data_IF_066883306934
#
_entry.id   IF_066883306934
#
_cell.length_a   1.000
_cell.length_b   1.000
_cell.length_c   1.000
_cell.angle_alpha   90.00
_cell.angle_beta   90.00
_cell.angle_gamma   90.00
#
_symmetry.space_group_name_H-M   'P 1'
#
loop_
_entity.id
_entity.type
_entity.pdbx_description
1 polymer ?
#
# COMPACT_ATOMS: atom_id res chain seq x y z
N UNK A 1 -2.74 7.21 -17.88
CA UNK A 1 -3.96 6.72 -19.20
C UNK A 1 -5.34 6.51 -18.35
N UNK A 2 -6.14 6.63 -18.96
CA UNK A 2 -7.39 6.57 -18.08
C UNK A 2 -7.47 4.49 -18.00
N UNK A 3 -7.98 4.41 -17.09
CA UNK A 3 -8.05 3.15 -16.24
C UNK A 3 -9.81 2.63 -16.30
N UNK A 4 -10.08 1.54 -15.95
CA UNK A 4 -11.72 0.88 -16.27
C UNK A 4 -11.64 0.28 -14.97
N UNK A 5 -12.47 0.70 -14.08
CA UNK A 5 -12.53 -0.18 -12.53
C UNK A 5 -13.98 -0.29 -12.86
N UNK A 6 -14.26 -2.05 -12.12
CA UNK A 6 -15.12 -2.72 -12.29
C UNK A 6 -15.61 -3.34 -11.15
N UNK A 7 -16.58 -3.85 -10.56
CA UNK A 7 -17.11 -4.56 -9.16
C UNK A 7 -17.70 -6.07 -9.91
N UNK A 8 -16.86 -6.80 -9.21
CA UNK A 8 -17.63 -7.92 -9.71
C UNK A 8 -18.62 -8.60 -8.29
N UNK A 9 -19.67 -8.28 -7.54
CA UNK A 9 -20.36 -8.36 -6.56
C UNK A 9 -21.21 -9.94 -6.22
N UNK A 10 -20.93 -10.90 -4.98
CA UNK A 10 -21.70 -11.46 -4.72
C UNK A 10 -22.65 -11.47 -3.25
N UNK A 11 -22.17 -10.24 -2.95
CA UNK A 11 -22.86 -9.53 -1.50
C UNK A 11 -22.77 -8.43 -1.18
N UNK A 12 -23.72 -7.02 -0.28
CA UNK A 12 -23.34 -6.59 0.07
C UNK A 12 -22.83 -6.16 1.66
N UNK A 13 -23.35 -7.56 2.31
CA UNK A 13 -23.07 -7.53 3.57
C UNK A 13 -22.14 -8.66 3.42
N UNK A 14 -21.43 -8.91 4.99
CA UNK A 14 -20.36 -9.96 4.75
C UNK A 14 -21.40 -11.70 4.93
N UNK A 15 -20.45 -12.33 4.13
CA UNK A 15 -21.28 -13.50 3.94
C UNK A 15 -20.31 -14.28 3.73
N UNK A 16 -20.38 -15.96 4.19
CA UNK A 16 -19.31 -16.53 4.30
C UNK A 16 -18.64 -17.25 3.31
N UNK A 17 -19.67 -17.35 2.56
CA UNK A 17 -19.72 -18.30 0.97
C UNK A 17 -19.38 -17.74 0.20
N UNK A 18 -20.28 -16.29 0.06
CA UNK A 18 -20.17 -15.08 -0.43
C UNK A 18 -18.21 -14.76 -0.43
N UNK A 19 -17.75 -14.42 0.37
CA UNK A 19 -16.58 -14.28 0.94
C UNK A 19 -16.11 -15.40 0.22
N UNK A 20 -16.13 -16.71 0.38
CA UNK A 20 -15.03 -18.22 -0.22
C UNK A 20 -15.38 -17.91 -1.42
N UNK A 21 -16.58 -17.85 -2.60
CA UNK A 21 -16.62 -17.31 -4.23
C UNK A 21 -15.64 -16.26 -4.39
N UNK A 22 -15.54 -15.12 -3.58
CA UNK A 22 -14.07 -13.60 -3.89
C UNK A 22 -13.20 -14.07 -4.09
N UNK A 23 -12.71 -15.52 -2.83
CA UNK A 23 -11.40 -15.49 -2.94
C UNK A 23 -11.24 -16.88 -4.20
N UNK A 24 -11.76 -17.27 -4.81
CA UNK A 24 -11.52 -18.53 -5.18
C UNK A 24 -11.95 -17.36 -7.07
N UNK A 25 -12.88 -16.72 -7.79
CA UNK A 25 -12.43 -15.84 -8.36
C UNK A 25 -11.14 -14.83 -8.29
N UNK A 26 -11.02 -14.26 -7.29
CA UNK A 26 -9.54 -13.59 -7.12
C UNK A 26 -8.13 -14.80 -7.30
N UNK A 27 -8.76 -16.21 -7.09
CA UNK A 27 -7.25 -16.97 -7.66
C UNK A 27 -7.33 -17.16 -8.73
N UNK A 28 -8.73 -17.34 -9.42
CA UNK A 28 -8.60 -17.33 -10.90
C UNK A 28 -8.14 -16.40 -12.02
N UNK A 29 -8.59 -14.93 -11.14
CA UNK A 29 -8.14 -14.54 -11.83
C UNK A 29 -6.92 -14.17 -11.86
N UNK A 30 -5.93 -14.26 -10.82
CA UNK A 30 -4.83 -13.76 -10.76
C UNK A 30 -3.53 -14.89 -11.12
N UNK A 31 -4.34 -16.64 -11.63
CA UNK A 31 -3.67 -16.96 -11.87
C UNK A 31 -3.24 -17.22 -13.67
N UNK A 32 -3.64 -16.19 -14.24
CA UNK A 32 -3.23 -15.73 -15.66
C UNK A 32 -3.82 -14.73 -16.07
N UNK A 33 -3.54 -13.84 -15.51
CA UNK A 33 -3.72 -11.68 -15.26
C UNK A 33 -3.38 -11.44 -16.96
N UNK A 34 -4.14 -11.01 -18.15
CA UNK A 34 -3.49 -10.22 -18.99
C UNK A 34 -2.93 -8.56 -19.01
N UNK A 35 -2.28 -8.93 -19.83
CA UNK A 35 -1.12 -7.54 -19.58
C UNK A 35 -2.37 -6.60 -19.76
N UNK A 36 -1.89 -4.85 -19.23
CA UNK A 36 -2.65 -4.38 -18.59
C UNK A 36 -3.62 -3.94 -17.55
N UNK A 37 -3.50 -5.26 -17.30
CA UNK A 37 -4.54 -5.71 -15.41
C UNK A 37 -3.84 -4.78 -14.84
N UNK A 38 -4.28 -3.91 -13.70
CA UNK A 38 -3.86 -3.25 -12.63
C UNK A 38 -4.29 -3.80 -11.44
N UNK A 39 -5.45 -4.14 -10.90
CA UNK A 39 -5.64 -4.44 -9.55
C UNK A 39 -6.47 -5.50 -9.91
N UNK A 40 -6.55 -6.54 -9.05
CA UNK A 40 -7.53 -7.74 -8.56
C UNK A 40 -7.10 -7.63 -6.72
N UNK A 41 -8.46 -7.06 -6.44
CA UNK A 41 -8.91 -6.17 -5.28
C UNK A 41 -9.87 -7.12 -4.40
N UNK A 42 -9.56 -8.60 -3.59
CA UNK A 42 -10.73 -9.26 -3.49
C UNK A 42 -11.08 -8.37 -2.08
N UNK A 43 -12.30 -8.18 -1.83
CA UNK A 43 -12.92 -7.76 -0.65
C UNK A 43 -13.97 -8.81 0.35
N UNK A 44 -14.57 -7.94 0.85
CA UNK A 44 -15.20 -9.44 1.76
C UNK A 44 -16.53 -10.13 0.94
N UNK A 45 -16.99 -9.37 -0.13
CA UNK A 45 -18.62 -9.78 -1.21
C UNK A 45 -18.22 -9.43 -2.27
N UNK A 46 -16.94 -9.09 -2.80
CA UNK A 46 -17.07 -8.54 -3.92
C UNK A 46 -15.43 -8.47 -4.32
N UNK A 47 -15.49 -8.96 -5.77
CA UNK A 47 -13.86 -8.32 -6.19
C UNK A 47 -14.09 -7.20 -6.94
N UNK A 48 -12.70 -6.07 -6.94
CA UNK A 48 -12.70 -4.63 -7.94
C UNK A 48 -12.00 -5.38 -8.59
N UNK A 49 -11.66 -4.59 -9.92
CA UNK A 49 -10.63 -4.92 -10.91
C UNK A 49 -10.75 -3.86 -11.72
N UNK A 50 -9.33 -3.65 -12.02
CA UNK A 50 -8.73 -2.17 -12.44
C UNK A 50 -7.93 -2.81 -14.00
N UNK A 51 -7.77 -2.29 -14.88
CA UNK A 51 -7.59 -2.50 -16.38
C UNK A 51 -7.24 -1.23 -16.94
N UNK A 52 -5.97 -0.56 -17.58
CA UNK A 52 -5.45 -0.38 -18.52
C UNK A 52 -6.37 -0.32 -19.99
N UNK A 53 -7.29 0.32 -20.37
CA UNK A 53 -7.82 0.18 -21.11
C UNK A 53 -7.23 0.39 -22.56
N UNK A 54 -5.82 1.12 -22.99
CA UNK A 54 -5.21 1.08 -24.16
C UNK A 54 -4.59 -0.07 -24.28
N UNK A 55 -4.28 -0.98 -23.17
CA UNK A 55 -3.53 -2.33 -23.29
C UNK A 55 -4.05 -3.27 -23.33
N UNK A 56 -5.55 -3.28 -22.65
CA UNK A 56 -6.80 -4.39 -22.21
C UNK A 56 -7.90 -3.73 -22.86
N UNK A 57 -8.37 -4.27 -24.12
CA UNK A 57 -10.15 -3.54 -24.03
C UNK A 57 -10.71 -4.19 -23.26
N UNK A 58 -11.98 -3.45 -23.29
CA UNK A 58 -13.18 -3.60 -22.50
C UNK A 58 -13.81 -5.43 -22.96
N UNK A 59 -13.35 -5.82 -24.22
CA UNK A 59 -14.34 -7.28 -24.44
C UNK A 59 -13.22 -8.65 -24.26
N UNK A 60 -11.87 -8.26 -24.33
CA UNK A 60 -11.01 -9.16 -23.85
C UNK A 60 -11.29 -9.11 -22.47
N UNK A 61 -10.98 -7.98 -21.56
CA UNK A 61 -10.95 -8.53 -20.18
C UNK A 61 -12.97 -8.89 -19.86
N UNK A 62 -13.49 -8.98 -20.66
CA UNK A 62 -14.98 -9.30 -20.24
C UNK A 62 -14.50 -10.76 -20.65
N UNK A 63 -14.06 -11.36 -21.40
CA UNK A 63 -13.49 -12.28 -21.71
C UNK A 63 -12.76 -13.45 -21.25
N UNK A 64 -11.90 -12.66 -20.31
CA UNK A 64 -11.07 -13.28 -19.33
C UNK A 64 -12.23 -13.39 -18.26
N UNK A 65 -12.65 -12.39 -17.67
CA UNK A 65 -13.70 -12.77 -16.09
C UNK A 65 -14.44 -13.18 -16.73
N UNK A 66 -14.98 -13.87 -17.40
CA UNK A 66 -16.28 -14.65 -18.14
C UNK A 66 -15.51 -16.21 -17.91
N UNK A 67 -13.98 -16.23 -18.62
CA UNK A 67 -13.21 -17.39 -18.22
C UNK A 67 -13.04 -18.03 -16.46
N UNK A 68 -12.65 -16.97 -16.09
CA UNK A 68 -12.54 -16.93 -14.95
C UNK A 68 -13.20 -17.92 -13.69
N UNK A 69 -14.55 -16.73 -14.14
CA UNK A 69 -16.24 -17.45 -13.44
C UNK A 69 -17.03 -18.44 -13.98
N UNK A 70 -16.24 -18.84 -15.11
CA UNK A 70 -16.34 -20.19 -15.89
C UNK A 70 -15.44 -21.77 -15.50
N UNK A 71 -14.67 -21.17 -14.70
CA UNK A 71 -13.53 -22.22 -14.22
C UNK A 71 -13.92 -23.21 -13.58
N UNK A 72 -13.70 -24.67 -12.81
CA UNK A 72 -13.98 -25.17 -12.38
C UNK A 72 -13.49 -24.60 -10.76
N UNK A 73 -14.04 -24.88 -9.36
CA UNK A 73 -13.93 -24.11 -8.17
C UNK A 73 -12.27 -24.97 -7.95
N UNK A 74 -11.14 -24.01 -8.00
CA UNK A 74 -9.74 -24.49 -7.83
C UNK A 74 -10.24 -24.88 -6.43
N UNK A 75 -9.36 -25.88 -5.71
CA UNK A 75 -8.86 -25.70 -4.64
C UNK A 75 -8.11 -24.36 -4.05
N UNK A 76 -8.55 -23.94 -2.86
CA UNK A 76 -8.32 -22.84 -2.76
C UNK A 76 -6.78 -23.50 -1.70
N UNK A 77 -5.51 -23.13 -2.18
CA UNK A 77 -4.53 -22.98 -1.54
C UNK A 77 -4.47 -23.53 0.10
N UNK A 78 -4.30 -24.53 0.89
CA UNK A 78 -4.18 -24.65 1.95
C UNK A 78 -4.34 -23.72 3.29
N UNK A 79 -5.04 -23.52 3.75
CA UNK A 79 -5.35 -22.05 4.94
C UNK A 79 -4.17 -22.42 6.17
N UNK A 80 -3.42 -21.36 5.65
CA UNK A 80 -1.98 -21.41 6.90
C UNK A 80 -3.21 -21.00 8.05
N UNK A 81 -2.93 -21.89 9.64
CA UNK A 81 -3.02 -22.08 10.83
C UNK A 81 -1.73 -20.63 10.93
N UNK A 82 -2.31 -19.74 11.75
CA UNK A 82 -1.48 -18.57 12.71
C UNK A 82 -1.89 -18.54 13.78
N UNK A 83 -0.91 -18.92 15.07
CA UNK A 83 -1.53 -18.24 16.23
C UNK A 83 -0.67 -17.13 16.39
N UNK A 84 -1.65 -15.97 17.41
CA UNK A 84 -1.17 -14.79 17.78
C UNK A 84 -1.02 -14.66 18.86
N UNK A 85 -0.29 -14.59 19.67
CA UNK A 85 -0.24 -14.34 21.17
C UNK A 85 -0.26 -12.71 21.55
N UNK A 86 -1.40 -12.29 22.22
CA UNK A 86 -2.56 -11.50 23.17
C UNK A 86 -1.88 -10.79 24.08
N UNK A 87 -1.15 -9.39 24.36
CA UNK A 87 -1.45 -9.36 25.99
C UNK A 87 -2.83 -8.60 25.98
N UNK A 88 -4.28 -9.12 26.47
CA UNK A 88 -5.44 -8.42 26.85
C UNK A 88 -5.52 -7.36 28.11
N UNK A 89 -6.24 -6.82 27.93
CA UNK A 89 -6.31 -5.17 28.89
C UNK A 89 -5.89 -3.74 27.92
N UNK A 90 -6.15 -3.86 26.66
CA UNK A 90 -6.67 -2.61 25.71
C UNK A 90 -7.57 -1.48 26.13
N UNK A 91 -7.58 -0.60 25.93
CA UNK A 91 -7.79 1.11 26.18
C UNK A 91 -9.32 0.71 26.08
N UNK A 92 -10.26 0.26 25.26
CA UNK A 92 -11.50 0.09 25.74
C UNK A 92 -12.14 -1.44 26.27
N UNK A 93 -11.15 -1.94 27.04
CA UNK A 93 -11.80 -2.93 27.37
C UNK A 93 -12.30 -2.99 28.99
N UNK A 94 -12.35 -1.76 29.73
CA UNK A 94 -13.45 -1.47 30.07
C UNK A 94 -15.07 -0.84 29.69
N UNK A 95 -14.81 -0.27 29.10
CA UNK A 95 -16.33 -0.20 27.67
C UNK A 95 -16.51 -0.64 27.13
N UNK A 96 -16.04 -2.05 27.02
CA UNK A 96 -16.86 -3.69 26.63
C UNK A 96 -17.34 -4.27 27.53
N UNK A 97 -16.50 -4.23 28.85
CA UNK A 97 -17.34 -4.86 29.79
C UNK A 97 -18.49 -4.28 30.30
N UNK A 98 -18.66 -2.99 30.50
CA UNK A 98 -19.81 -2.47 30.40
C UNK A 98 -21.12 -2.43 29.32
N UNK A 99 -20.72 -2.38 28.00
CA UNK A 99 -21.41 -3.22 27.25
C UNK A 99 -22.05 -4.50 26.85
N UNK A 100 -21.22 -5.41 27.07
CA UNK A 100 -21.20 -6.49 27.33
C UNK A 100 -21.86 -7.55 28.26
N UNK A 101 -21.20 -6.91 29.69
CA UNK A 101 -21.54 -7.69 30.80
C UNK A 101 -20.39 -8.68 31.23
N UNK A 102 -19.65 -8.57 30.53
CA UNK A 102 -18.09 -9.44 30.73
C UNK A 102 -16.87 -9.10 31.36
N UNK A 103 -16.55 -9.96 32.54
CA UNK A 103 -15.25 -9.40 32.97
C UNK A 103 -13.72 -9.21 31.99
N UNK A 104 -13.07 -8.77 32.31
CA UNK A 104 -11.81 -8.34 31.40
C UNK A 104 -11.03 -10.08 31.25
N UNK A 105 -11.88 -10.99 32.06
CA UNK A 105 -10.70 -12.79 31.53
C UNK A 105 -11.53 -13.48 31.23
N UNK A 106 -13.10 -12.79 30.77
CA UNK A 106 -14.28 -13.25 30.33
C UNK A 106 -13.96 -13.06 28.62
N UNK A 107 -13.63 -10.97 28.86
CA UNK A 107 -13.67 -10.73 27.57
C UNK A 107 -12.04 -11.46 26.62
N UNK A 108 -11.24 -11.65 27.14
CA UNK A 108 -9.94 -11.88 26.52
C UNK A 108 -10.30 -14.13 26.60
N UNK A 109 -11.11 -14.79 27.38
CA UNK A 109 -11.47 -15.62 26.53
C UNK A 109 -12.46 -15.89 25.77
N UNK A 110 -13.17 -14.86 25.60
CA UNK A 110 -14.41 -15.05 24.69
C UNK A 110 -13.67 -14.95 23.24
N UNK A 111 -12.83 -13.92 23.28
CA UNK A 111 -11.96 -13.43 22.11
C UNK A 111 -11.13 -14.86 21.49
N UNK A 112 -10.31 -15.17 22.64
CA UNK A 112 -9.36 -16.53 22.18
C UNK A 112 -10.09 -17.72 21.81
N UNK A 113 -11.68 -17.77 22.28
CA UNK A 113 -11.94 -18.90 21.98
C UNK A 113 -11.92 -19.43 20.17
N UNK A 114 -12.41 -18.41 19.74
CA UNK A 114 -13.39 -19.02 18.37
C UNK A 114 -11.42 -19.09 17.76
N UNK A 115 -11.61 -19.88 15.77
CA UNK A 115 -10.86 -19.28 15.27
C UNK A 115 -11.32 -18.70 13.93
N UNK A 116 -10.77 -17.77 13.98
CA UNK A 116 -10.78 -16.41 12.74
C UNK A 116 -10.71 -16.51 11.52
N UNK A 117 -11.39 -16.58 10.35
CA UNK A 117 -10.65 -16.19 9.18
C UNK A 117 -10.37 -15.31 8.73
N UNK A 118 -9.01 -14.71 8.12
CA UNK A 118 -8.67 -13.22 7.10
C UNK A 118 -9.45 -13.40 5.92
N UNK A 119 -10.41 -12.86 6.26
CA UNK A 119 -11.84 -12.34 5.03
C UNK A 119 -11.36 -11.21 4.29
N UNK A 120 -10.53 -10.28 4.73
CA UNK A 120 -9.95 -8.95 3.87
C UNK A 120 -9.13 -8.58 4.20
N UNK A 121 -7.90 -7.73 3.28
CA UNK A 121 -6.62 -6.54 4.32
C UNK A 121 -7.14 -4.86 3.85
N UNK A 122 -7.09 -4.63 5.18
CA UNK A 122 -7.09 -3.14 5.11
C UNK A 122 -5.54 -2.23 5.49
N UNK A 123 -5.68 -1.23 5.31
CA UNK A 123 -4.10 -0.55 5.58
C UNK A 123 -3.38 -1.11 5.45
N UNK A 124 -1.96 -1.28 5.21
CA UNK A 124 -1.32 -1.90 5.45
C UNK A 124 -0.96 -3.40 5.74
N UNK A 125 -1.32 -4.07 5.40
CA UNK A 125 -1.73 -5.93 5.83
C UNK A 125 -2.39 -5.83 6.91
N UNK A 126 -3.07 -5.14 7.11
CA UNK A 126 -4.25 -4.95 8.29
C UNK A 126 -5.32 -6.13 8.40
N UNK A 127 -4.89 -7.72 8.94
CA UNK A 127 -5.82 -8.42 8.85
C UNK A 127 -7.41 -7.92 9.37
N UNK A 128 -8.38 -8.02 8.16
CA UNK A 128 -9.67 -8.48 8.43
C UNK A 128 -10.86 -9.26 8.75
N UNK A 129 -10.78 -9.70 10.12
CA UNK A 129 -11.10 -11.34 10.77
C UNK A 129 -12.64 -11.06 10.63
N UNK A 130 -12.74 -12.26 10.70
CA UNK A 130 -14.80 -12.31 11.16
C UNK A 130 -14.87 -13.82 12.40
N UNK A 131 -15.58 -13.78 12.95
CA UNK A 131 -15.78 -14.86 13.60
C UNK A 131 -16.21 -14.30 15.20
N UNK A 132 -15.69 -13.13 15.72
CA UNK A 132 -16.68 -12.48 17.41
C UNK A 132 -17.56 -13.35 17.60
N UNK A 133 -17.71 -13.80 18.84
CA UNK A 133 -18.70 -14.63 18.98
C UNK A 133 -19.89 -13.77 19.40
N UNK A 134 -21.10 -13.71 19.73
CA UNK A 134 -22.17 -12.90 19.76
C UNK A 134 -22.65 -11.66 20.62
N UNK A 135 -21.79 -12.82 22.34
CA UNK A 135 -21.71 -12.36 23.51
C UNK A 135 -20.77 -11.05 23.45
N UNK A 136 -19.53 -10.85 22.61
CA UNK A 136 -18.86 -10.11 22.72
C UNK A 136 -18.86 -9.05 21.33
N UNK A 137 -19.93 -9.58 20.59
CA UNK A 137 -19.86 -8.05 19.47
C UNK A 137 -20.73 -6.62 20.04
N UNK A 138 -19.44 -5.38 19.93
CA UNK A 138 -19.85 -3.99 20.51
C UNK A 138 -19.76 -3.48 19.26
N UNK A 139 -20.83 -2.46 18.53
CA UNK A 139 -20.44 -1.57 17.63
C UNK A 139 -19.13 -1.06 17.89
N UNK A 140 -18.80 0.02 16.85
CA UNK A 140 -18.08 0.95 16.14
C UNK A 140 -18.23 1.35 17.57
N UNK A 141 -17.18 2.45 17.81
CA UNK A 141 -16.99 3.79 18.66
C UNK A 141 -17.93 4.62 17.96
N UNK A 142 -18.48 5.35 18.62
CA UNK A 142 -19.28 6.70 17.97
C UNK A 142 -18.04 8.15 17.68
N UNK A 143 -17.33 7.51 18.90
CA UNK A 143 -15.93 9.21 18.39
C UNK A 143 -14.54 8.25 17.71
N UNK A 144 -14.32 7.55 16.91
CA UNK A 144 -12.62 7.25 16.63
C UNK A 144 -11.72 7.94 17.05
N UNK A 145 -10.73 7.22 17.33
CA UNK A 145 -9.56 7.72 17.86
C UNK A 145 -8.68 7.92 16.55
N UNK A 146 -7.70 9.22 17.11
CA UNK A 146 -6.80 9.72 16.01
C UNK A 146 -5.88 9.15 16.16
N UNK A 147 -5.08 8.00 17.59
CA UNK A 147 -3.95 7.89 17.51
C UNK A 147 -4.53 5.96 17.96
N UNK A 148 -4.61 5.06 17.35
CA UNK A 148 -4.69 3.79 18.05
C UNK A 148 -3.68 3.05 17.90
N UNK A 149 -3.35 2.58 18.81
CA UNK A 149 -1.54 1.98 19.24
C UNK A 149 -1.54 0.86 18.12
N UNK A 150 -0.23 0.99 17.34
CA UNK A 150 0.16 0.16 16.82
C UNK A 150 -0.17 -1.21 17.22
N UNK A 151 0.20 -2.61 16.70
CA UNK A 151 -0.54 -3.85 16.96
C UNK A 151 -1.19 -4.05 18.05
N UNK A 152 -2.58 -3.15 18.21
CA UNK A 152 -3.77 -3.20 19.25
C UNK A 152 -4.58 -3.85 18.16
N UNK A 153 -5.12 -5.15 19.21
CA UNK A 153 -6.20 -5.92 18.84
C UNK A 153 -7.36 -5.40 18.96
N UNK A 154 -8.44 -5.30 17.98
CA UNK A 154 -9.65 -4.26 18.19
C UNK A 154 -10.96 -5.27 17.92
N UNK A 155 -11.83 -4.72 18.43
CA UNK A 155 -13.30 -5.79 17.55
C UNK A 155 -14.10 -4.48 17.40
N UNK A 156 -14.92 -5.09 16.34
CA UNK A 156 -16.63 -3.96 15.92
C UNK A 156 -17.24 -5.31 15.87
N UNK A 157 -18.36 -5.14 15.47
CA UNK A 157 -19.42 -6.33 15.35
C UNK A 157 -18.92 -7.16 15.49
N UNK A 158 -19.34 -8.57 14.15
CA UNK A 158 -18.90 -10.03 14.33
C UNK A 158 -17.42 -9.84 13.31
N UNK A 159 -16.88 -8.52 13.82
CA UNK A 159 -15.06 -8.66 13.55
C UNK A 159 -14.16 -8.42 14.47
N UNK A 160 -12.94 -8.80 14.14
CA UNK A 160 -11.08 -8.59 14.70
C UNK A 160 -10.24 -8.14 13.85
N UNK A 161 -9.54 -7.37 14.38
CA UNK A 161 -8.51 -6.69 13.49
C UNK A 161 -6.94 -6.72 14.12
N UNK A 162 -6.15 -6.64 14.01
CA UNK A 162 -4.68 -6.08 14.64
C UNK A 162 -4.21 -5.24 13.52
N UNK A 163 -4.14 -3.86 14.30
CA UNK A 163 -3.71 -2.64 13.82
C UNK A 163 -2.01 -2.96 13.33
N UNK A 164 -1.53 -2.19 12.50
CA UNK A 164 -0.43 -3.02 11.68
C UNK A 164 0.76 -1.43 12.09
N UNK A 165 0.27 0.13 12.51
CA UNK A 165 0.98 0.86 12.44
C UNK A 165 -0.35 1.67 13.60
N UNK A 166 0.50 2.59 14.08
CA UNK A 166 -0.36 3.81 14.84
C UNK A 166 -0.85 4.69 13.48
N UNK A 167 -2.53 4.66 13.86
CA UNK A 167 -3.45 4.87 13.05
C UNK A 167 -4.82 4.98 13.57
N UNK A 168 -5.28 6.40 12.68
CA UNK A 168 -6.71 6.77 13.42
C UNK A 168 -7.78 5.44 13.09
N UNK A 169 -8.33 5.49 14.08
CA UNK A 169 -9.51 3.84 14.46
C UNK A 169 -10.90 4.16 14.80
N UNK A 170 -11.81 3.26 14.10
CA UNK A 170 -13.48 3.34 15.46
C UNK A 170 -13.28 1.92 16.05
N UNK A 171 -12.51 1.04 15.79
CA UNK A 171 -12.82 -0.21 16.77
C UNK A 171 -12.50 -0.33 17.98
N UNK A 172 -12.80 -1.06 18.46
CA UNK A 172 -12.58 -0.61 20.43
C UNK A 172 -11.38 -1.76 20.83
N UNK A 173 -10.66 -1.38 21.05
CA UNK A 173 -9.48 -1.36 21.89
C UNK A 173 -9.18 -2.79 22.85
N UNK A 174 -8.96 -4.27 22.70
CA UNK A 174 -9.48 -5.05 23.75
C UNK A 174 -7.74 -5.66 24.17
N UNK A 175 -6.97 -5.55 23.49
CA UNK A 175 -5.97 -6.19 23.31
C UNK A 175 -4.10 -5.34 22.50
N UNK A 176 -3.33 -5.84 22.72
CA UNK A 176 -1.81 -5.92 21.84
C UNK A 176 -1.36 -7.34 21.25
N UNK A 177 -1.18 -7.55 20.58
CA UNK A 177 -0.54 -8.69 19.92
C UNK A 177 0.62 -8.38 19.75
N UNK A 178 1.11 -9.51 20.30
CA UNK A 178 3.05 -10.03 20.29
C UNK A 178 3.69 -10.25 19.32
N UNK A 179 3.16 -9.99 18.49
CA UNK A 179 3.85 -10.26 16.89
C UNK A 179 3.61 -9.24 15.94
N UNK A 180 4.58 -8.75 14.90
CA UNK A 180 4.41 -7.30 13.64
C UNK A 180 3.54 -8.12 12.53
N UNK A 181 3.05 -7.29 12.74
CA UNK A 181 1.23 -8.07 11.55
C UNK A 181 2.46 -7.33 9.94
N UNK A 182 3.53 -6.31 9.83
CA UNK A 182 4.01 -5.86 8.80
C UNK A 182 5.47 -5.59 8.88
N UNK A 183 6.48 -6.36 8.27
CA UNK A 183 7.88 -6.05 8.31
C UNK A 183 8.61 -6.22 7.35
N UNK A 184 9.33 -4.76 6.49
CA UNK A 184 9.17 -4.49 5.33
C UNK A 184 11.15 -5.12 4.85
N UNK A 185 11.39 -6.08 5.91
CA UNK A 185 12.77 -6.29 5.85
C UNK A 185 12.64 -7.62 5.51
N UNK A 186 11.49 -8.56 5.56
CA UNK A 186 10.93 -9.71 5.31
C UNK A 186 10.52 -9.95 3.66
N UNK A 187 10.81 -10.80 3.54
CA UNK A 187 10.48 -11.63 1.93
C UNK A 187 8.98 -11.70 2.00
N UNK A 188 8.25 -11.88 2.79
CA UNK A 188 7.30 -11.49 3.09
C UNK A 188 6.63 -11.12 3.77
N UNK A 189 6.73 -9.82 3.85
CA UNK A 189 6.65 -8.56 4.75
C UNK A 189 5.14 -8.65 5.44
N UNK A 190 4.33 -9.72 5.02
CA UNK A 190 2.80 -9.54 5.55
C UNK A 190 2.92 -10.81 6.38
N UNK A 191 2.36 -11.31 7.93
CA UNK A 191 2.41 -11.80 8.72
C UNK A 191 0.99 -12.59 8.20
N UNK A 192 -0.20 -12.07 7.69
CA UNK A 192 -1.19 -12.82 7.16
C UNK A 192 -1.56 -12.84 5.80
N UNK A 193 -1.99 -13.41 5.20
CA UNK A 193 -2.75 -13.62 3.58
C UNK A 193 -4.36 -13.90 3.57
N UNK A 194 -4.97 -13.36 2.76
CA UNK A 194 -6.75 -13.33 2.98
C UNK A 194 -6.74 -15.61 2.53
N UNK A 195 -7.72 -15.86 3.79
CA UNK A 195 -8.04 -17.04 4.01
C UNK A 195 -7.34 -17.36 5.12
N UNK A 196 -6.12 -17.27 5.34
CA UNK A 196 -5.50 -17.66 6.73
C UNK A 196 -6.62 -17.83 8.01
N UNK A 197 -6.48 -19.39 8.60
CA UNK A 197 -7.44 -19.27 9.93
C UNK A 197 -5.96 -18.72 10.99
N UNK A 198 -6.81 -17.90 11.77
CA UNK A 198 -6.21 -17.23 13.00
C UNK A 198 -6.61 -17.36 14.59
N UNK A 199 -6.11 -17.77 15.21
CA UNK A 199 -6.33 -18.37 16.81
C UNK A 199 -5.43 -17.26 17.37
N UNK A 200 -6.34 -16.53 18.46
CA UNK A 200 -5.68 -15.67 19.50
C UNK A 200 -5.11 -16.58 21.05
N UNK A 201 -3.93 -16.13 21.47
CA UNK A 201 -3.34 -17.03 22.38
C UNK A 201 -3.60 -15.80 23.54
N UNK A 202 -4.10 -15.92 24.60
CA UNK A 202 -3.76 -15.21 25.90
C UNK A 202 -2.27 -15.12 26.41
N UNK A 203 -1.37 -14.36 26.41
CA UNK A 203 0.08 -14.27 26.77
C UNK A 203 0.36 -13.37 27.52
N UNK A 204 1.17 -12.88 28.68
CA UNK A 204 1.85 -11.76 28.88
C UNK A 204 3.01 -11.50 28.47
N UNK A 205 3.24 -10.17 28.31
CA UNK A 205 4.44 -9.72 27.87
C UNK A 205 4.23 -8.51 27.08
N UNK A 206 5.40 -7.86 26.31
CA UNK A 206 5.95 -6.96 25.65
C UNK A 206 5.80 -7.07 24.03
N UNK A 207 5.02 -5.69 23.56
CA UNK A 207 4.97 -6.16 22.14
C UNK A 207 6.52 -5.96 21.50
N UNK A 208 6.99 -6.54 20.34
CA UNK A 208 7.83 -6.58 19.50
C UNK A 208 8.21 -5.30 18.98
N UNK A 209 9.52 -4.47 18.91
CA UNK A 209 9.84 -3.57 18.47
C UNK A 209 9.35 -2.99 17.08
N UNK A 210 8.81 -2.00 16.99
CA UNK A 210 8.45 -1.26 15.16
C UNK A 210 9.82 -1.91 14.36
N UNK A 211 9.42 -2.49 13.47
CA UNK A 211 10.31 -2.68 11.98
C UNK A 211 10.85 -1.59 12.09
N UNK A 212 12.34 -1.54 11.86
CA UNK A 212 13.08 -0.02 11.01
C UNK A 212 12.39 0.24 9.95
N UNK A 213 12.95 1.67 9.55
CA UNK A 213 12.56 1.96 8.46
C UNK A 213 13.26 1.44 7.46
N UNK A 214 12.52 1.14 6.46
CA UNK A 214 13.49 0.82 5.35
C UNK A 214 13.77 2.48 4.41
N UNK A 215 15.29 1.97 3.91
CA UNK A 215 15.41 3.32 2.83
C UNK A 215 15.75 3.09 1.49
N UNK A 216 14.79 3.79 0.64
CA UNK A 216 14.78 3.17 -0.59
C UNK A 216 15.97 4.17 -1.16
N UNK A 217 16.49 4.78 -1.11
CA UNK A 217 17.63 5.48 -1.85
C UNK A 217 19.24 4.67 -0.89
N UNK A 218 20.07 4.82 -2.24
CA UNK A 218 21.50 4.41 -1.06
C UNK A 218 22.03 5.65 -0.23
N UNK A 219 22.44 4.85 0.67
CA UNK A 219 23.38 5.48 1.74
C UNK A 219 23.95 6.43 0.83
N UNK A 220 25.33 5.62 -0.07
CA UNK A 220 26.38 6.20 -0.84
C UNK A 220 25.75 6.13 -2.52
N UNK A 221 25.40 7.55 -3.21
CA UNK A 221 25.30 6.99 -4.46
C UNK A 221 26.42 7.14 -5.11
N UNK A 222 26.31 5.97 -5.98
CA UNK A 222 27.57 5.94 -7.05
C UNK A 222 27.68 7.09 -8.13
N UNK A 223 26.38 7.84 -8.44
CA UNK A 223 26.33 9.08 -9.24
C UNK A 223 25.74 10.16 -8.73
N UNK A 224 25.95 10.90 -7.84
CA UNK A 224 25.12 11.95 -7.10
C UNK A 224 24.63 13.03 -8.10
N UNK A 225 23.63 12.87 -8.53
CA UNK A 225 23.14 14.38 -8.94
C UNK A 225 23.05 15.58 -8.63
N UNK A 226 22.76 15.69 -7.98
CA UNK A 226 22.04 16.89 -7.02
C UNK A 226 22.38 16.60 -5.34
N UNK A 227 22.67 17.60 -4.34
CA UNK A 227 22.57 17.63 -3.12
C UNK A 227 21.30 18.85 -2.87
N UNK A 228 20.14 17.96 -1.92
CA UNK A 228 19.05 19.02 -1.54
C UNK A 228 20.00 20.01 -0.51
N UNK A 229 19.86 21.00 -0.71
CA UNK A 229 20.46 22.14 0.31
C UNK A 229 18.94 22.51 0.78
N UNK A 230 17.72 22.84 0.46
CA UNK A 230 16.50 23.17 1.66
C UNK A 230 15.38 21.89 0.46
N UNK A 231 14.93 21.41 1.70
CA UNK A 231 13.62 20.54 1.34
C UNK A 231 11.98 21.20 1.35
N UNK A 232 11.46 20.31 0.18
CA UNK A 232 10.10 21.42 0.25
C UNK A 232 9.24 20.98 1.42
N UNK A 233 7.91 21.45 1.49
CA UNK A 233 7.28 20.88 2.57
C UNK A 233 6.78 19.35 2.31
N UNK A 234 6.56 19.07 1.42
CA UNK A 234 6.68 17.19 1.47
C UNK A 234 6.55 16.88 -0.45
N UNK A 235 8.39 16.05 -0.28
CA UNK A 235 8.62 15.95 -1.55
C UNK A 235 8.50 14.70 -1.54
N UNK A 236 7.91 13.85 -2.69
CA UNK A 236 8.62 12.02 -2.54
C UNK A 236 8.69 11.92 -3.76
N UNK A 237 9.73 10.54 -3.64
CA UNK A 237 10.10 9.94 -4.75
C UNK A 237 8.96 8.87 -4.69
N UNK A 238 8.74 8.79 -6.31
CA UNK A 238 7.49 8.34 -7.33
C UNK A 238 7.99 7.73 -8.37
N UNK A 239 7.51 6.28 -8.71
CA UNK A 239 7.20 5.86 -10.08
C UNK A 239 5.67 5.62 -10.13
N UNK A 240 5.81 4.61 -10.75
CA UNK A 240 3.59 4.73 -11.17
C UNK A 240 2.93 3.80 -9.79
N UNK A 241 3.80 3.59 -8.80
CA UNK A 241 2.71 3.28 -8.06
C UNK A 241 3.11 1.51 -7.71
N UNK A 242 2.44 1.13 -6.49
CA UNK A 242 2.52 -0.10 -6.60
C UNK A 242 0.67 -0.84 -6.96
N UNK A 243 1.17 -1.40 -8.28
CA UNK A 243 -0.05 -2.04 -9.05
C UNK A 243 -0.14 -3.65 -8.28
N UNK A 244 -1.58 -3.89 -8.61
CA UNK A 244 -2.13 -5.15 -8.19
C UNK A 244 -1.38 -5.60 -6.64
N UNK A 245 -1.58 -5.05 -5.41
CA UNK A 245 -1.25 -5.13 -4.31
C UNK A 245 -2.33 -4.47 -2.86
N UNK A 246 -3.23 -4.26 -3.70
CA UNK A 246 -4.40 -3.75 -2.77
C UNK A 246 -5.13 -4.87 -1.60
N UNK A 247 -4.83 -6.51 -2.48
CA UNK A 247 -5.23 -7.54 -2.00
C UNK A 247 -4.62 -7.51 -0.52
N UNK A 248 -2.85 -7.24 -0.54
CA UNK A 248 -2.67 -6.82 0.67
C UNK A 248 -3.16 -5.29 1.94
N UNK A 249 -3.67 -5.15 1.37
CA UNK A 249 -4.37 -3.50 1.64
C UNK A 249 -3.06 -2.41 1.68
N UNK A 250 -2.38 -2.63 0.92
CA UNK A 250 -1.46 -1.58 -0.14
C UNK A 250 -2.18 -0.49 -0.71
N UNK A 251 -2.42 1.02 -0.66
CA UNK A 251 -2.60 1.64 -1.28
C UNK A 251 -1.90 1.91 -2.58
N UNK A 252 -2.45 2.38 -4.07
CA UNK A 252 -1.79 2.15 -4.79
C UNK A 252 -0.73 2.90 -5.19
N UNK A 253 -0.96 4.33 -4.53
CA UNK A 253 0.34 5.80 -4.37
C UNK A 253 0.10 6.13 -6.15
N UNK A 254 1.91 6.33 -6.00
CA UNK A 254 2.02 7.07 -7.38
C UNK A 254 1.67 8.24 -7.45
N UNK A 255 1.97 8.79 -8.92
CA UNK A 255 1.45 10.31 -8.98
C UNK A 255 0.38 10.52 -8.97
N UNK A 256 0.31 11.79 -7.93
CA UNK A 256 -1.07 12.40 -8.09
C UNK A 256 -1.79 12.65 -9.62
N UNK A 257 -0.74 13.64 -10.10
CA UNK A 257 -1.20 13.55 -11.66
C UNK A 257 -0.48 13.01 -12.59
N UNK A 258 -0.54 12.02 -12.97
CA UNK A 258 0.06 10.62 -13.84
C UNK A 258 0.45 11.42 -15.15
N UNK A 259 -0.65 12.33 -15.62
CA UNK A 259 0.15 13.21 -17.31
C UNK A 259 1.19 13.96 -16.73
N UNK A 260 0.69 14.94 -15.77
CA UNK A 260 2.39 15.29 -15.76
C UNK A 260 3.54 15.18 -15.08
N UNK A 261 3.64 13.88 -14.81
CA UNK A 261 4.67 13.35 -14.44
C UNK A 261 5.06 12.19 -15.20
N UNK A 262 4.49 12.02 -16.52
CA UNK A 262 4.97 11.12 -17.27
C UNK A 262 5.46 12.28 -18.11
N UNK A 263 4.90 13.43 -18.51
CA UNK A 263 5.09 14.29 -19.39
C UNK A 263 6.87 14.93 -18.80
N UNK A 264 6.76 15.01 -17.10
CA UNK A 264 8.11 15.70 -16.72
C UNK A 264 9.33 14.38 -17.07
N UNK A 265 8.97 13.21 -17.08
CA UNK A 265 10.09 11.67 -17.61
C UNK A 265 9.96 11.80 -19.01
N UNK A 266 9.32 12.44 -19.85
CA UNK A 266 9.83 12.10 -21.29
C UNK A 266 10.62 13.72 -21.56
N UNK A 267 10.41 14.97 -20.91
CA UNK A 267 11.19 15.92 -21.13
C UNK A 267 12.65 15.36 -20.63
N UNK A 268 12.67 14.57 -19.92
CA UNK A 268 13.67 13.84 -19.38
C UNK A 268 14.41 12.91 -19.94
N UNK A 269 13.72 12.61 -20.61
CA UNK A 269 14.20 11.33 -21.99
C UNK A 269 14.17 10.41 -21.36
N UNK A 270 13.55 9.35 -20.13
CA UNK A 270 12.90 9.21 -19.68
C UNK A 270 11.94 7.81 -19.92
N UNK A 271 12.01 6.24 -19.34
CA UNK A 271 10.60 5.73 -19.31
C UNK A 271 8.70 6.51 -18.73
N UNK A 272 8.21 6.47 -19.02
CA UNK A 272 7.12 7.33 -18.65
C UNK A 272 6.90 6.87 -17.26
N UNK A 273 7.59 5.72 -16.62
CA UNK A 273 7.31 5.33 -15.29
C UNK A 273 8.76 5.35 -14.01
N UNK A 274 9.74 6.08 -14.71
CA UNK A 274 10.78 6.17 -14.21
C UNK A 274 10.77 7.07 -12.75
N UNK A 275 11.22 6.59 -11.56
CA UNK A 275 11.30 7.26 -10.04
C UNK A 275 11.58 8.96 -10.60
N UNK A 276 10.79 9.40 -9.95
CA UNK A 276 10.62 11.06 -10.25
C UNK A 276 10.56 11.79 -8.87
N UNK A 277 10.79 12.80 -9.03
CA UNK A 277 10.14 13.89 -7.42
C UNK A 277 8.75 14.32 -7.71
N UNK A 278 7.89 14.60 -6.82
CA UNK A 278 6.23 14.53 -6.66
C UNK A 278 6.42 15.94 -5.71
N UNK A 279 6.33 17.41 -5.69
CA UNK A 279 6.79 18.12 -5.07
C UNK A 279 5.10 18.90 -4.50
N UNK A 280 4.91 19.36 -3.33
CA UNK A 280 3.73 19.95 -3.18
C UNK A 280 3.80 21.12 -2.59
N UNK A 281 3.44 22.20 -3.08
CA UNK A 281 3.21 23.92 -2.52
C UNK A 281 4.39 24.05 -2.83
N UNK A 282 5.59 23.84 -2.50
CA UNK A 282 6.94 24.16 -2.84
C UNK A 282 7.67 23.20 -3.55
N UNK A 283 8.82 22.88 -4.13
CA UNK A 283 9.73 21.62 -4.07
C UNK A 283 11.04 22.14 -3.61
N UNK A 284 11.94 20.93 -3.52
CA UNK A 284 13.26 21.11 -3.09
C UNK A 284 13.80 22.58 -3.80
N UNK A 285 15.02 22.91 -3.01
CA UNK A 285 16.10 23.45 -3.54
C UNK A 285 17.43 22.08 -3.89
N UNK A 286 18.12 21.97 -4.77
CA UNK A 286 19.04 21.63 -5.22
C UNK A 286 19.91 22.03 -5.82
N UNK A 287 21.32 21.79 -4.97
CA UNK A 287 22.45 21.82 -6.45
C UNK A 287 23.03 20.84 -7.11
N UNK A 288 23.28 21.37 -8.27
CA UNK A 288 24.03 20.42 -9.27
C UNK A 288 25.42 19.83 -8.95
N UNK A 289 25.90 18.98 -8.77
CA UNK A 289 26.64 18.49 -8.77
C UNK A 289 27.21 17.82 -10.15
N UNK A 290 26.69 17.60 -10.61
CA UNK A 290 27.58 17.63 -12.21
C UNK A 290 26.73 17.89 -13.44
N UNK A 291 26.77 18.21 -14.43
CA UNK A 291 25.92 18.48 -15.70
C UNK A 291 24.54 17.13 -15.63
N UNK A 292 23.58 17.57 -15.90
CA UNK A 292 22.14 17.02 -16.03
C UNK A 292 21.21 17.30 -16.67
N UNK A 293 20.53 16.95 -17.10
CA UNK A 293 19.22 17.65 -17.84
C UNK A 293 18.14 16.78 -17.30
N UNK A 294 17.20 17.68 -17.16
CA UNK A 294 15.80 17.14 -16.36
C UNK A 294 14.85 17.91 -17.09
N UNK A 295 13.64 17.06 -16.48
CA UNK A 295 12.29 17.37 -17.25
C UNK A 295 11.28 17.81 -15.90
N UNK A 296 10.76 18.97 -16.12
CA UNK A 296 9.52 19.43 -15.06
C UNK A 296 8.60 19.88 -15.55
N UNK A 297 7.19 19.27 -14.89
CA UNK A 297 6.57 19.52 -15.46
C UNK A 297 4.65 19.50 -14.34
N UNK A 298 3.59 20.38 -14.54
CA UNK A 298 2.78 20.25 -13.38
C UNK A 298 2.48 21.60 -13.26
N UNK A 299 0.94 22.03 -12.86
CA UNK A 299 0.47 23.52 -13.14
C UNK A 299 0.65 23.84 -11.67
N UNK A 300 0.62 23.54 -10.24
CA UNK A 300 1.36 23.70 -9.34
C UNK A 300 2.93 24.49 -8.80
N UNK A 301 3.94 24.00 -10.08
CA UNK A 301 4.98 24.56 -9.54
C UNK A 301 5.68 24.50 -11.23
N UNK A 302 6.49 25.46 -11.02
CA UNK A 302 7.78 26.17 -11.93
C UNK A 302 9.09 25.81 -11.83
N UNK A 303 9.94 25.16 -12.58
CA UNK A 303 11.43 25.03 -12.26
C UNK A 303 11.72 26.13 -12.36
N UNK A 304 12.68 26.47 -12.06
CA UNK A 304 13.66 27.75 -11.72
C UNK A 304 15.27 26.88 -12.07
N UNK A 305 16.01 27.69 -12.51
CA UNK A 305 17.29 27.30 -12.48
C UNK A 305 18.66 28.83 -12.44
N UNK A 306 19.13 28.99 -11.28
CA UNK A 306 19.62 30.32 -10.88
C UNK A 306 18.88 31.43 -10.97
N UNK A 307 17.65 31.08 -10.36
CA UNK A 307 16.47 31.84 -9.83
C UNK A 307 15.85 32.79 -11.14
N UNK A 308 16.43 31.68 -12.49
CA UNK A 308 15.41 32.20 -13.92
C UNK A 308 14.40 31.05 -14.14
N UNK A 309 12.94 31.56 -14.30
CA UNK A 309 11.86 30.55 -14.51
C UNK A 309 12.12 29.71 -15.79
N UNK A 310 12.35 28.35 -15.49
CA UNK A 310 11.96 27.51 -17.00
C UNK A 310 10.76 27.70 -17.33
N UNK A 311 10.57 27.22 -18.17
CA UNK A 311 9.49 26.76 -19.27
C UNK A 311 9.24 25.25 -18.73
N UNK A 312 8.48 24.37 -19.18
CA UNK A 312 8.01 22.97 -19.07
C UNK A 312 8.79 22.30 -20.65
N UNK A 313 10.30 22.81 -20.27
CA UNK A 313 11.09 22.04 -21.37
C UNK A 313 12.36 21.24 -21.21
N UNK A 314 13.04 20.41 -21.72
CA UNK A 314 14.02 19.80 -21.36
C UNK A 314 15.17 20.56 -21.14
N UNK A 315 15.55 20.50 -19.87
CA UNK A 315 16.42 21.20 -19.44
C UNK A 315 18.09 20.86 -19.68
N UNK A 316 19.06 21.54 -19.50
CA UNK A 316 20.69 21.19 -19.13
C UNK A 316 20.96 21.92 -18.05
N UNK A 317 20.80 21.31 -16.76
CA UNK A 317 21.24 22.09 -15.63
C UNK A 317 22.89 21.81 -15.61
N UNK A 318 23.56 22.88 -15.28
CA UNK A 318 24.71 22.91 -15.13
C UNK A 318 25.27 22.38 -13.90
N UNK A 319 26.96 21.93 -13.72
CA UNK A 319 27.15 21.61 -12.43
C UNK A 319 27.79 23.10 -11.38
N UNK A 320 26.84 22.94 -10.72
CA UNK A 320 27.08 24.10 -9.32
C UNK A 320 25.91 24.62 -9.96
N UNK A 321 24.99 24.87 -10.34
CA UNK A 321 23.52 25.59 -10.60
C UNK A 321 22.72 25.20 -9.68
N UNK A 322 21.92 26.05 -9.17
CA UNK A 322 20.63 25.50 -8.29
C UNK A 322 19.68 25.13 -9.08
N UNK A 323 18.57 24.67 -8.46
CA UNK A 323 17.71 24.14 -9.37
C UNK A 323 16.61 24.22 -8.28
N UNK A 324 15.08 24.87 -8.49
CA UNK A 324 13.87 25.05 -7.27
C UNK A 324 12.54 24.95 -7.86
N UNK A 325 12.02 24.15 -7.05
CA UNK A 325 10.43 24.22 -7.77
C UNK A 325 9.50 25.20 -7.25
N UNK A 326 8.93 26.06 -7.51
CA UNK A 326 8.32 27.32 -6.83
C UNK A 326 6.75 26.94 -7.56
N UNK A 327 5.72 27.34 -6.21
CA UNK A 327 4.32 27.94 -6.25
C UNK A 327 4.45 29.02 -7.56
N UNK A 328 3.46 28.30 -8.70
CA UNK A 328 2.73 29.52 -9.24
C UNK A 328 0.97 29.95 -9.21
N UNK A 329 0.41 29.35 -8.18
CA UNK A 329 -0.86 30.00 -7.84
C UNK A 329 -1.68 29.39 -8.48
N UNK A 330 -1.59 28.43 -9.01
CA UNK A 330 -2.35 27.86 -10.16
C UNK A 330 -2.62 26.50 -10.00
N UNK A 331 -2.09 25.77 -8.67
CA UNK A 331 -2.06 24.17 -8.41
C UNK A 331 -0.88 24.06 -7.09
N UNK A 332 -1.21 23.17 -6.48
CA UNK A 332 -0.39 22.47 -5.29
C UNK A 332 0.33 21.74 -5.93
N UNK A 333 0.78 20.51 -7.16
CA UNK A 333 1.84 19.47 -7.51
C UNK A 333 2.72 20.13 -8.27
N UNK A 334 3.61 19.85 -8.32
CA UNK A 334 4.70 19.50 -9.42
C UNK A 334 5.91 18.24 -9.91
N UNK A 335 6.01 18.21 -10.58
CA UNK A 335 6.96 16.74 -11.14
C UNK A 335 8.44 17.07 -11.15
N UNK A 336 9.46 16.87 -11.12
CA UNK A 336 11.31 17.03 -11.47
C UNK A 336 11.43 15.35 -11.92
N UNK A 337 11.90 15.72 -12.59
CA UNK A 337 12.31 13.94 -13.65
C UNK A 337 13.93 14.24 -13.96
N UNK A 338 15.13 13.38 -13.81
CA UNK A 338 16.13 13.51 -13.91
C UNK A 338 16.59 12.41 -14.99
N UNK A 339 17.58 13.02 -15.93
CA UNK A 339 17.81 12.02 -17.40
C UNK A 339 18.28 10.93 -16.36
N UNK A 340 17.99 9.77 -16.76
CA UNK A 340 17.98 8.15 -16.21
C UNK A 340 17.46 7.51 -15.21
N UNK A 341 16.95 8.82 -14.56
CA UNK A 341 15.87 8.43 -13.37
C UNK A 341 16.69 8.51 -12.38
N UNK A 342 16.20 8.54 -10.86
CA UNK A 342 16.65 8.13 -9.70
C UNK A 342 16.75 6.63 -9.47
N UNK A 343 17.82 6.49 -8.36
CA UNK A 343 18.13 4.74 -8.31
C UNK A 343 17.86 4.60 -6.98
N UNK A 344 16.41 4.22 -6.87
CA UNK A 344 15.69 3.68 -5.66
C UNK A 344 15.58 2.02 -5.52
N UNK A 345 14.93 1.44 -4.60
CA UNK A 345 14.99 0.74 -4.47
C UNK A 345 13.41 0.33 -4.29
N UNK A 346 13.24 -0.43 -5.43
CA UNK A 346 11.47 -0.73 -5.90
C UNK A 346 11.32 -1.42 -4.41
N UNK A 347 10.05 -0.72 -3.58
CA UNK A 347 9.23 -1.38 -3.22
C UNK A 347 7.72 -1.88 -3.07
N UNK A 348 7.39 -2.96 -3.53
CA UNK A 348 6.26 -3.27 -4.48
C UNK A 348 6.15 -2.60 -5.87
N UNK A 349 6.80 -1.97 -6.06
CA UNK A 349 6.27 -1.30 -7.06
C UNK A 349 6.83 -2.10 -8.18
N UNK A 350 6.57 -2.05 -9.76
CA UNK A 350 7.01 -2.78 -11.04
C UNK A 350 8.95 -2.91 -10.91
N UNK A 351 8.95 -3.89 -11.06
CA UNK A 351 10.44 -4.42 -11.54
C UNK A 351 10.52 -3.74 -12.89
N UNK A 352 10.92 -2.33 -12.78
CA UNK A 352 11.41 -1.74 -14.03
C UNK A 352 12.80 -2.08 -14.35
N UNK A 353 12.73 -3.34 -15.12
CA UNK A 353 13.68 -3.98 -15.78
C UNK A 353 14.84 -2.85 -16.82
N UNK A 354 15.29 -1.71 -16.04
CA UNK A 354 16.59 -1.01 -17.18
C UNK A 354 17.10 -1.93 -17.85
N UNK A 355 16.65 -2.11 -19.47
CA UNK A 355 17.06 -2.91 -20.26
C UNK A 355 18.70 -3.33 -20.22
N UNK A 356 19.62 -2.55 -19.58
CA UNK A 356 21.25 -2.54 -19.88
C UNK A 356 21.55 -3.01 -18.39
N UNK A 357 20.55 -3.76 -17.29
CA UNK A 357 21.08 -4.70 -16.59
C UNK A 357 20.89 -5.71 -16.38
N UNK A 358 22.09 -5.85 -16.68
CA UNK A 358 22.58 -8.10 -16.87
C UNK A 358 21.92 -8.38 -15.47
N UNK A 359 20.82 -9.66 -15.69
CA UNK A 359 20.36 -10.30 -14.39
C UNK A 359 21.35 -10.22 -13.80
N UNK A 360 20.49 -9.94 -11.92
CA UNK A 360 21.47 -10.08 -11.22
C UNK A 360 21.18 -11.32 -10.56
N UNK A 361 22.29 -12.36 -10.29
CA UNK A 361 21.79 -13.78 -9.93
C UNK A 361 21.61 -14.06 -8.87
N UNK A 362 20.26 -14.71 -8.50
CA UNK A 362 18.95 -14.88 -7.30
C UNK A 362 19.77 -14.69 -6.32
N UNK A 363 20.30 -14.14 -5.02
CA UNK A 363 20.73 -14.23 -4.02
C UNK A 363 20.82 -15.48 -2.89
N UNK A 364 21.82 -16.36 -3.12
CA UNK A 364 22.22 -17.54 -2.58
C UNK A 364 21.51 -17.46 -1.18
N UNK A 365 20.49 -18.29 -1.37
CA UNK A 365 20.83 -18.29 0.86
C UNK A 365 21.93 -19.01 1.04
N UNK A 366 22.22 -18.07 1.78
CA UNK A 366 22.74 -18.59 3.28
C UNK A 366 22.50 -18.83 4.65
#
# INVERSE_FOLDING_TARGET
>A
MPAVGQYLRYSTTFDVEANRRVRLLAAALNASPPDGVREIYPGFGSVYLEWDDARLSNDRAKAWVDAALDAPDQELAEARHVTVPVAYGGLDTDEVADATGLSAEEIARCHAEPEYQVSAAASVGQPMMTGVAERLQVPRRKTPRTDVPALAVAIANEQTTIYPAKMPGGWNHIGTALVNVYDPHRDDPFAFRLGDRVRFEPRDGEPPAPPERRLLLPAEPQLPAFRVEEAGPLDLLLDQGRLNQAHHGMAQSGPLDTEAAWLANQLAGNAPHATLIESTLRGPTLLALRDVVVGAAGRGLRLYVDDEPVGQITTLVRKGARVSLRATGLGVRGYLALAGGIDAEPFFGLDVRRPDRPDRPPARAG
#
